data_IF_911397764983
#
_entry.id   IF_911397764983
#
_cell.length_a   1.000
_cell.length_b   1.000
_cell.length_c   1.000
_cell.angle_alpha   90.00
_cell.angle_beta   90.00
_cell.angle_gamma   90.00
#
_symmetry.space_group_name_H-M   'P 1'
#
loop_
_entity.id
_entity.type
_entity.pdbx_description
1 polymer ?
#
# COMPACT_ATOMS: atom_id res chain seq x y z
N UNK A 1 -11.69 -19.55 -61.79
CA UNK A 1 -10.43 -18.65 -61.49
C UNK A 1 -10.46 -17.23 -60.73
N UNK A 2 -9.93 -17.15 -59.86
CA UNK A 2 -10.06 -17.67 -58.49
C UNK A 2 -10.33 -16.54 -57.43
N UNK A 3 -10.91 -17.01 -56.35
CA UNK A 3 -11.30 -16.21 -55.28
C UNK A 3 -9.97 -15.65 -54.61
N UNK A 4 -9.61 -14.32 -54.57
CA UNK A 4 -8.70 -13.77 -53.66
C UNK A 4 -9.09 -13.54 -52.45
N UNK A 5 -9.16 -14.40 -51.56
CA UNK A 5 -9.41 -14.52 -49.97
C UNK A 5 -7.68 -13.41 -49.20
N UNK A 6 -8.89 -12.50 -48.43
CA UNK A 6 -8.37 -11.53 -47.96
C UNK A 6 -7.49 -11.86 -46.72
N UNK A 7 -6.34 -11.60 -46.59
CA UNK A 7 -5.80 -12.24 -45.32
C UNK A 7 -5.91 -11.54 -44.02
N UNK A 8 -6.21 -12.03 -43.21
CA UNK A 8 -6.72 -11.44 -41.81
C UNK A 8 -5.21 -10.97 -41.06
N UNK A 9 -5.24 -9.39 -40.83
CA UNK A 9 -4.21 -8.21 -40.33
C UNK A 9 -3.74 -8.78 -38.96
N UNK A 10 -2.69 -8.78 -38.82
CA UNK A 10 -2.16 -9.28 -37.43
C UNK A 10 -2.36 -8.47 -36.47
N UNK A 11 -2.69 -9.26 -35.05
CA UNK A 11 -2.45 -8.90 -34.11
C UNK A 11 -3.43 -7.71 -33.44
N UNK A 12 -4.54 -7.73 -33.76
CA UNK A 12 -5.86 -7.51 -32.81
C UNK A 12 -5.47 -8.01 -31.35
N UNK A 13 -5.45 -7.11 -30.15
CA UNK A 13 -5.61 -7.74 -28.94
C UNK A 13 -6.99 -8.41 -28.95
N UNK A 14 -7.30 -10.18 -28.34
CA UNK A 14 -7.91 -10.85 -28.25
C UNK A 14 -9.21 -9.88 -27.24
N UNK A 15 -10.50 -9.74 -28.41
CA UNK A 15 -11.79 -9.12 -27.70
C UNK A 15 -12.31 -9.40 -26.14
N UNK A 16 -12.53 -8.21 -25.36
CA UNK A 16 -12.34 -8.83 -24.05
C UNK A 16 -13.71 -9.90 -23.53
N UNK A 17 -14.60 -10.07 -24.51
CA UNK A 17 -15.19 -11.75 -24.72
C UNK A 17 -14.45 -12.75 -24.34
N UNK A 18 -13.48 -12.96 -25.55
CA UNK A 18 -12.66 -14.24 -25.48
C UNK A 18 -10.89 -14.62 -24.55
N UNK A 19 -10.81 -12.74 -23.96
CA UNK A 19 -9.40 -13.44 -22.79
C UNK A 19 -10.44 -14.20 -21.42
N UNK A 20 -11.12 -13.79 -21.19
CA UNK A 20 -11.33 -14.58 -19.22
C UNK A 20 -11.78 -16.39 -20.07
N UNK A 21 -12.40 -16.73 -20.92
CA UNK A 21 -12.18 -18.14 -21.19
C UNK A 21 -11.15 -18.94 -21.57
N UNK A 22 -9.83 -18.04 -22.10
CA UNK A 22 -9.12 -18.47 -22.33
C UNK A 22 -7.77 -18.25 -20.85
N UNK A 23 -8.06 -17.54 -20.38
CA UNK A 23 -7.26 -17.83 -19.09
C UNK A 23 -7.59 -18.54 -18.09
N UNK A 24 -9.18 -19.00 -17.96
CA UNK A 24 -9.88 -19.85 -17.03
C UNK A 24 -9.32 -21.15 -17.31
N UNK A 25 -9.21 -21.31 -18.91
CA UNK A 25 -8.56 -22.92 -19.68
C UNK A 25 -6.66 -22.92 -19.44
N UNK A 26 -6.49 -21.80 -19.34
CA UNK A 26 -4.37 -21.99 -19.10
C UNK A 26 -4.52 -21.92 -17.64
N UNK A 27 -5.35 -21.45 -16.92
CA UNK A 27 -5.71 -21.53 -14.89
C UNK A 27 -5.37 -23.44 -14.97
N UNK A 28 -6.84 -24.07 -15.56
CA UNK A 28 -6.75 -25.69 -15.37
C UNK A 28 -5.48 -26.42 -15.98
N UNK A 29 -4.94 -25.83 -17.18
CA UNK A 29 -3.58 -26.38 -17.72
C UNK A 29 -2.51 -26.61 -16.73
N UNK A 30 -2.66 -24.92 -15.90
CA UNK A 30 -1.36 -24.97 -15.36
C UNK A 30 -1.54 -25.32 -13.56
N UNK A 31 -2.64 -26.26 -13.23
CA UNK A 31 -2.69 -26.96 -12.04
C UNK A 31 -3.70 -25.76 -11.27
N UNK A 32 -4.43 -24.95 -11.44
CA UNK A 32 -5.06 -24.16 -10.19
C UNK A 32 -6.45 -24.15 -10.31
N UNK A 33 -7.04 -25.39 -9.10
CA UNK A 33 -8.12 -25.56 -8.85
C UNK A 33 -9.15 -24.95 -8.25
N UNK A 34 -10.06 -24.08 -9.29
CA UNK A 34 -11.39 -23.49 -9.23
C UNK A 34 -12.40 -24.02 -8.56
N UNK A 35 -13.09 -23.81 -7.29
CA UNK A 35 -14.42 -24.15 -6.89
C UNK A 35 -15.37 -24.25 -7.70
N UNK A 36 -16.35 -24.52 -8.05
CA UNK A 36 -17.87 -24.69 -9.22
C UNK A 36 -18.42 -23.97 -8.49
N UNK A 37 -18.67 -23.74 -6.96
CA UNK A 37 -19.35 -22.58 -6.29
C UNK A 37 -18.62 -20.83 -6.78
N UNK A 38 -18.14 -20.92 -7.25
CA UNK A 38 -17.68 -19.62 -7.47
C UNK A 38 -17.34 -18.90 -8.90
N UNK A 39 -17.19 -17.58 -9.27
CA UNK A 39 -17.09 -17.47 -11.48
C UNK A 39 -16.23 -16.26 -11.13
N UNK A 40 -15.42 -15.88 -12.22
CA UNK A 40 -15.32 -14.38 -12.36
C UNK A 40 -15.92 -13.95 -13.19
N UNK A 41 -16.03 -12.63 -12.63
CA UNK A 41 -17.13 -11.79 -13.46
C UNK A 41 -16.64 -10.21 -13.74
N UNK A 42 -16.89 -9.41 -14.67
CA UNK A 42 -17.17 -7.72 -14.47
C UNK A 42 -18.36 -7.46 -14.70
N UNK A 43 -19.85 -8.20 -14.27
CA UNK A 43 -21.23 -7.61 -13.89
C UNK A 43 -21.04 -8.04 -12.68
N UNK A 44 -21.59 -6.73 -11.52
CA UNK A 44 -21.96 -7.53 -10.27
C UNK A 44 -21.15 -7.06 -9.42
N UNK A 45 -19.58 -6.51 -9.91
CA UNK A 45 -18.50 -6.63 -8.96
C UNK A 45 -18.09 -4.54 -8.65
N UNK A 46 -17.26 -4.69 -7.70
CA UNK A 46 -17.27 -2.97 -7.16
C UNK A 46 -16.32 -2.53 -8.46
N UNK A 47 -15.22 -3.13 -9.05
CA UNK A 47 -14.50 -2.84 -9.80
C UNK A 47 -14.20 -3.90 -11.19
N UNK A 48 -13.65 -3.41 -12.57
CA UNK A 48 -13.09 -4.34 -13.12
C UNK A 48 -13.83 -5.86 -13.19
N UNK A 49 -12.84 -6.57 -12.79
CA UNK A 49 -13.24 -7.99 -12.42
C UNK A 49 -13.22 -8.20 -10.93
N UNK A 50 -14.30 -9.06 -10.87
CA UNK A 50 -13.96 -9.80 -9.23
C UNK A 50 -14.52 -11.18 -9.38
N UNK A 51 -14.55 -11.60 -7.92
CA UNK A 51 -14.91 -13.20 -8.24
C UNK A 51 -16.72 -13.17 -7.11
N UNK A 52 -17.33 -13.93 -7.88
CA UNK A 52 -18.52 -13.60 -7.27
C UNK A 52 -18.95 -15.11 -7.11
N UNK A 53 -19.94 -15.09 -5.88
CA UNK A 53 -20.30 -16.37 -5.60
C UNK A 53 -21.75 -17.14 -6.20
N UNK A 54 -21.41 -18.23 -6.76
CA UNK A 54 -22.21 -18.68 -7.72
C UNK A 54 -23.50 -19.58 -6.38
N UNK A 55 -23.19 -19.90 -5.21
CA UNK A 55 -23.69 -20.65 -4.28
C UNK A 55 -23.45 -19.99 -3.09
N UNK A 56 -24.16 -20.24 -2.66
CA UNK A 56 -24.31 -20.04 -0.72
C UNK A 56 -22.61 -20.80 -0.43
N UNK A 57 -21.33 -19.96 0.29
CA UNK A 57 -20.49 -20.40 0.48
C UNK A 57 -20.48 -20.55 2.65
N UNK A 58 -20.29 -21.97 2.94
CA UNK A 58 -19.73 -21.65 4.14
C UNK A 58 -18.34 -20.52 4.57
N UNK A 59 -18.27 -20.40 6.36
CA UNK A 59 -17.17 -19.67 6.47
C UNK A 59 -16.20 -20.98 6.23
N UNK A 60 -14.48 -20.88 6.13
CA UNK A 60 -13.42 -21.15 6.12
C UNK A 60 -13.62 -22.64 4.71
N UNK A 61 -14.20 -22.10 3.64
CA UNK A 61 -14.58 -22.57 2.10
C UNK A 61 -13.57 -22.23 1.71
N UNK A 62 -13.02 -23.19 0.63
CA UNK A 62 -12.00 -23.05 0.06
C UNK A 62 -12.82 -22.92 -1.34
N UNK A 63 -11.75 -21.73 -2.28
CA UNK A 63 -12.43 -21.46 -3.45
C UNK A 63 -11.60 -21.53 -4.15
N UNK A 64 -10.33 -21.59 -4.09
CA UNK A 64 -9.08 -22.03 -5.36
C UNK A 64 -8.29 -22.18 -4.74
N UNK A 65 -7.49 -22.91 -5.34
CA UNK A 65 -5.83 -23.23 -5.18
C UNK A 65 -4.69 -23.24 -6.26
N UNK A 66 -3.87 -22.82 -5.94
CA UNK A 66 -2.70 -22.04 -7.30
C UNK A 66 -1.39 -22.74 -7.08
N UNK A 67 -1.02 -23.45 -7.06
CA UNK A 67 0.26 -24.29 -7.52
C UNK A 67 1.43 -23.12 -7.52
N UNK A 68 2.58 -22.93 -6.59
CA UNK A 68 3.47 -22.00 -6.62
C UNK A 68 4.21 -21.86 -8.23
N UNK A 69 4.00 -23.22 -8.83
CA UNK A 69 4.86 -23.16 -10.40
C UNK A 69 4.13 -22.75 -10.97
N UNK A 70 2.59 -22.18 -10.43
CA UNK A 70 2.32 -20.80 -11.54
C UNK A 70 1.89 -19.28 -11.77
N UNK A 71 2.57 -19.29 -10.24
CA UNK A 71 3.28 -17.78 -9.79
C UNK A 71 4.30 -17.17 -11.10
N UNK A 72 3.78 -16.61 -11.15
CA UNK A 72 4.79 -15.07 -11.94
C UNK A 72 5.73 -14.62 -10.89
N UNK A 73 7.00 -15.03 -10.67
CA UNK A 73 8.38 -14.59 -10.10
C UNK A 73 9.31 -13.97 -10.69
N UNK A 74 10.45 -14.03 -10.22
CA UNK A 74 11.81 -14.01 -10.33
C UNK A 74 12.74 -15.48 -10.71
N UNK A 75 11.88 -16.38 -10.06
CA UNK A 75 11.98 -17.84 -10.12
C UNK A 75 11.37 -18.84 -10.79
N UNK A 76 10.13 -18.47 -11.58
CA UNK A 76 9.56 -19.07 -12.40
C UNK A 76 9.31 -18.66 -13.70
N UNK A 77 10.11 -17.24 -13.91
CA UNK A 77 10.24 -16.71 -15.60
C UNK A 77 11.15 -17.41 -16.00
N UNK A 78 10.86 -17.62 -17.19
CA UNK A 78 12.21 -18.16 -18.30
C UNK A 78 12.98 -17.60 -18.52
N UNK A 79 13.53 -16.65 -17.97
CA UNK A 79 15.19 -15.60 -17.31
C UNK A 79 15.47 -15.64 -15.85
N UNK A 80 14.74 -17.12 -15.34
CA UNK A 80 15.15 -16.77 -13.82
C UNK A 80 16.84 -17.67 -13.79
N UNK A 81 17.39 -18.18 -14.58
CA UNK A 81 18.76 -18.66 -14.90
C UNK A 81 19.60 -17.52 -15.02
N UNK A 82 18.88 -16.61 -15.60
CA UNK A 82 20.24 -14.68 -15.81
C UNK A 82 19.55 -14.29 -14.53
N UNK A 83 18.89 -14.13 -13.65
CA UNK A 83 18.31 -13.43 -12.92
C UNK A 83 19.26 -13.77 -11.70
N UNK A 84 19.31 -14.89 -11.44
CA UNK A 84 20.45 -15.20 -10.43
C UNK A 84 21.77 -15.37 -10.86
N UNK A 85 22.05 -15.48 -12.02
CA UNK A 85 23.41 -15.04 -12.57
C UNK A 85 23.94 -13.56 -12.00
N UNK A 86 23.48 -12.78 -12.35
CA UNK A 86 23.03 -11.52 -12.28
C UNK A 86 23.01 -10.68 -10.54
N UNK A 87 22.30 -11.27 -9.65
CA UNK A 87 21.89 -10.52 -8.73
C UNK A 87 22.75 -9.90 -7.95
N UNK A 88 23.73 -9.52 -7.86
CA UNK A 88 24.40 -8.56 -6.90
C UNK A 88 24.67 -7.44 -7.86
N UNK A 89 24.47 -7.39 -9.19
CA UNK A 89 23.99 -6.15 -9.52
C UNK A 89 22.79 -5.42 -9.95
N UNK A 90 21.28 -6.60 -8.94
CA UNK A 90 20.27 -6.05 -9.31
C UNK A 90 19.44 -5.74 -7.85
N UNK A 91 20.21 -5.21 -6.61
CA UNK A 91 19.98 -5.29 -5.77
C UNK A 91 19.31 -3.56 -5.51
N UNK A 92 18.39 -3.35 -5.30
CA UNK A 92 18.08 -1.86 -4.76
C UNK A 92 17.08 -1.68 -3.71
N UNK A 93 17.20 -0.45 -3.17
CA UNK A 93 16.10 -0.51 -1.84
C UNK A 93 14.89 -1.03 -2.03
N UNK A 94 14.06 -1.22 -3.07
CA UNK A 94 12.78 -1.84 -3.61
C UNK A 94 12.75 -3.22 -3.26
N UNK A 95 13.74 -4.15 -3.23
CA UNK A 95 13.66 -4.88 -3.89
C UNK A 95 13.09 -5.85 -4.92
N UNK A 96 12.63 -5.02 -5.50
CA UNK A 96 11.47 -5.49 -6.58
C UNK A 96 11.68 -5.74 -7.56
N UNK A 97 13.19 -5.18 -8.54
CA UNK A 97 13.91 -5.14 -9.73
C UNK A 97 14.02 -6.14 -10.00
N UNK A 98 14.75 -7.58 -9.61
CA UNK A 98 14.42 -8.72 -10.16
C UNK A 98 12.68 -9.19 -10.50
N UNK A 99 11.91 -9.11 -10.40
CA UNK A 99 10.39 -9.13 -10.55
C UNK A 99 10.09 -8.02 -11.57
N UNK A 100 10.16 -6.92 -11.68
CA UNK A 100 10.18 -5.99 -12.26
C UNK A 100 11.12 -6.55 -13.83
N UNK A 101 11.89 -6.87 -13.96
CA UNK A 101 13.17 -7.33 -15.16
C UNK A 101 11.87 -8.66 -15.79
N UNK A 102 11.84 -9.78 -14.99
CA UNK A 102 10.93 -10.85 -15.50
C UNK A 102 9.62 -10.23 -15.99
N UNK A 103 8.88 -9.18 -15.26
CA UNK A 103 7.39 -8.86 -16.22
C UNK A 103 7.85 -7.75 -17.37
N UNK A 104 9.02 -7.33 -17.59
CA UNK A 104 9.37 -6.73 -18.65
C UNK A 104 9.59 -7.54 -19.86
N UNK A 105 10.22 -8.33 -19.55
CA UNK A 105 10.77 -9.66 -20.43
C UNK A 105 8.80 -10.55 -20.60
N UNK A 106 8.32 -11.08 -19.63
CA UNK A 106 7.14 -11.86 -20.07
C UNK A 106 6.13 -10.91 -20.61
N UNK A 107 5.54 -9.79 -20.38
CA UNK A 107 4.98 -9.24 -20.86
C UNK A 107 4.61 -8.84 -22.21
N UNK A 108 6.31 -8.92 -23.07
CA UNK A 108 6.53 -8.07 -24.40
C UNK A 108 7.03 -9.00 -24.89
N UNK A 109 6.93 -10.37 -24.37
CA UNK A 109 7.45 -11.86 -25.21
C UNK A 109 5.98 -12.48 -25.55
N UNK A 110 5.88 -12.68 -26.96
CA UNK A 110 4.52 -13.00 -28.06
C UNK A 110 3.93 -14.20 -27.53
N UNK A 111 4.90 -15.39 -27.09
CA UNK A 111 4.77 -16.52 -26.70
C UNK A 111 4.69 -16.92 -25.39
N UNK A 112 4.84 -15.70 -24.76
CA UNK A 112 5.20 -16.00 -23.11
C UNK A 112 4.03 -17.29 -22.52
N UNK A 113 4.65 -18.07 -21.23
CA UNK A 113 3.38 -19.13 -20.68
C UNK A 113 2.22 -17.96 -20.09
N UNK A 114 2.30 -16.90 -19.87
CA UNK A 114 1.43 -15.91 -18.84
C UNK A 114 0.79 -15.17 -19.83
N UNK A 115 0.94 -15.23 -20.90
CA UNK A 115 -0.27 -14.50 -22.71
C UNK A 115 -1.69 -14.51 -21.74
N UNK A 116 -2.17 -15.44 -21.52
CA UNK A 116 -3.31 -15.57 -20.99
C UNK A 116 -3.53 -14.63 -19.55
N UNK A 117 -3.21 -14.76 -18.95
CA UNK A 117 -3.19 -13.87 -18.10
C UNK A 117 -2.50 -12.53 -18.25
N UNK A 118 -1.80 -12.36 -18.65
CA UNK A 118 -2.00 -10.80 -19.13
C UNK A 118 -2.89 -10.11 -19.86
N UNK A 119 -3.79 -10.98 -20.33
CA UNK A 119 -4.84 -10.57 -21.10
C UNK A 119 -5.89 -10.15 -20.49
N UNK A 120 -5.82 -10.54 -19.13
CA UNK A 120 -6.73 -9.67 -18.29
C UNK A 120 -6.43 -8.80 -17.59
N UNK A 121 -4.82 -7.93 -17.68
CA UNK A 121 -4.42 -7.06 -17.34
C UNK A 121 -5.77 -5.85 -17.69
N UNK A 122 -5.84 -5.07 -16.70
CA UNK A 122 -6.01 -3.67 -16.91
C UNK A 122 -5.62 -2.82 -18.16
N UNK A 123 -5.89 -2.18 -18.81
CA UNK A 123 -4.90 -1.22 -19.58
C UNK A 123 -4.19 -0.70 -18.72
N UNK A 124 -3.25 -0.59 -18.86
CA UNK A 124 -2.32 0.39 -18.13
C UNK A 124 -2.84 1.50 -17.48
N UNK A 125 -3.72 2.22 -19.00
CA UNK A 125 -4.53 3.72 -19.12
C UNK A 125 -5.44 3.84 -17.82
N UNK A 126 -5.79 2.46 -17.22
CA UNK A 126 -7.05 2.17 -16.58
C UNK A 126 -6.07 2.41 -15.13
N UNK A 127 -4.88 2.14 -14.77
CA UNK A 127 -4.71 2.53 -13.22
C UNK A 127 -4.37 3.95 -12.95
N UNK A 128 -5.03 4.33 -11.83
CA UNK A 128 -5.82 5.75 -11.75
C UNK A 128 -4.65 5.90 -10.14
N UNK A 129 -3.60 5.61 -9.90
CA UNK A 129 -2.48 5.38 -9.10
C UNK A 129 -2.49 7.22 -9.15
N UNK A 130 -2.06 7.94 -7.99
CA UNK A 130 -1.72 9.74 -7.72
C UNK A 130 -0.12 9.56 -8.82
N UNK A 131 0.41 8.66 -9.16
CA UNK A 131 1.68 8.91 -9.87
C UNK A 131 1.71 9.45 -11.41
N UNK A 132 0.38 8.98 -11.64
CA UNK A 132 -0.27 9.43 -13.14
C UNK A 132 -0.80 10.74 -13.38
N UNK A 133 -1.50 11.22 -12.39
CA UNK A 133 -2.07 11.94 -12.04
C UNK A 133 -1.50 13.41 -12.45
N UNK A 134 -2.16 14.33 -12.86
CA UNK A 134 -0.99 16.11 -12.93
C UNK A 134 -0.40 16.24 -12.03
N UNK A 135 0.71 17.29 -12.15
CA UNK A 135 1.49 17.43 -10.55
C UNK A 135 -0.10 18.59 -10.01
N UNK A 136 -0.13 19.57 -10.43
CA UNK A 136 -1.28 20.28 -10.14
C UNK A 136 -2.36 19.82 -9.47
N UNK A 137 -2.77 19.30 -10.05
CA UNK A 137 -3.63 18.29 -9.65
C UNK A 137 -3.76 17.15 -8.33
N UNK A 138 -2.33 16.71 -8.37
CA UNK A 138 -2.09 16.03 -7.01
C UNK A 138 -1.90 17.09 -5.50
N UNK A 139 -0.93 18.54 -6.30
CA UNK A 139 -0.92 19.15 -5.59
C UNK A 139 -1.95 19.69 -4.38
N UNK A 140 -2.69 20.22 -5.43
CA UNK A 140 -4.05 20.83 -5.50
C UNK A 140 -5.86 19.81 -3.98
N UNK A 141 -5.17 18.51 -4.55
CA UNK A 141 -6.27 17.32 -4.31
C UNK A 141 -5.62 16.52 -2.86
N UNK A 142 -4.29 16.15 -2.36
CA UNK A 142 -3.95 15.57 -1.76
C UNK A 142 -2.62 16.21 -0.68
N UNK A 143 -2.95 17.44 -0.72
CA UNK A 143 -1.92 18.29 0.61
C UNK A 143 -2.50 17.99 1.78
N UNK A 144 -1.46 17.70 2.72
CA UNK A 144 -1.83 17.27 3.96
C UNK A 144 -1.56 15.97 4.39
N UNK A 145 -2.06 14.98 2.99
CA UNK A 145 -2.31 13.42 3.29
C UNK A 145 -1.51 12.29 3.82
N UNK A 146 -0.40 13.36 2.99
CA UNK A 146 0.97 12.41 2.74
C UNK A 146 1.04 11.55 1.34
N UNK A 147 0.31 11.24 0.68
CA UNK A 147 -0.02 10.62 -0.83
C UNK A 147 0.88 11.37 -1.36
N UNK A 148 1.07 12.90 -1.42
CA UNK A 148 1.58 14.18 -2.17
C UNK A 148 3.48 13.35 -2.64
N UNK A 149 3.74 13.40 -0.63
CA UNK A 149 5.04 13.24 -0.66
C UNK A 149 5.62 11.81 -1.09
N UNK A 150 4.83 10.81 -0.79
CA UNK A 150 4.78 9.42 -1.19
C UNK A 150 5.23 9.13 -2.47
N UNK A 151 4.12 9.39 -3.72
CA UNK A 151 4.60 9.56 -4.87
C UNK A 151 5.59 10.03 -5.41
N UNK A 152 6.14 11.52 -4.71
CA UNK A 152 7.27 12.19 -5.30
C UNK A 152 8.34 11.66 -5.26
N UNK A 153 8.56 10.54 -4.01
CA UNK A 153 9.64 9.94 -3.67
C UNK A 153 9.71 8.62 -4.28
N UNK A 154 8.31 7.66 -4.72
CA UNK A 154 8.60 6.68 -5.68
C UNK A 154 8.83 7.45 -7.51
N UNK A 155 8.58 8.78 -7.92
CA UNK A 155 8.65 8.74 -9.13
C UNK A 155 10.26 9.19 -8.94
N UNK A 156 11.33 9.24 -7.95
CA UNK A 156 12.16 9.69 -7.78
C UNK A 156 13.04 8.44 -8.01
N UNK A 157 12.77 7.57 -6.92
CA UNK A 157 13.23 5.84 -7.12
C UNK A 157 13.25 5.37 -8.76
N UNK A 158 11.99 5.55 -9.13
CA UNK A 158 11.80 4.77 -10.22
C UNK A 158 13.25 5.46 -11.35
N UNK A 159 12.82 6.84 -11.34
CA UNK A 159 13.55 6.99 -12.27
C UNK A 159 15.17 6.95 -12.08
N UNK A 160 15.38 6.93 -10.77
CA UNK A 160 16.98 6.41 -10.37
C UNK A 160 16.83 5.26 -10.47
N UNK A 161 16.43 4.27 -10.19
CA UNK A 161 16.56 2.10 -10.10
C UNK A 161 16.24 2.20 -11.65
N UNK A 162 15.67 2.95 -12.68
CA UNK A 162 15.56 2.68 -14.50
C UNK A 162 17.10 3.28 -14.86
N UNK A 163 17.48 4.61 -14.53
CA UNK A 163 18.72 4.95 -14.77
C UNK A 163 19.95 3.96 -14.54
N UNK A 164 20.05 3.66 -13.88
CA UNK A 164 20.79 3.28 -12.94
C UNK A 164 20.89 1.51 -12.29
N UNK A 165 20.39 0.90 -12.92
CA UNK A 165 20.55 -0.53 -12.54
C UNK A 165 19.67 -1.44 -13.65
N UNK A 166 18.27 -0.91 -14.03
CA UNK A 166 16.68 -1.13 -15.57
C UNK A 166 18.22 -1.08 -16.54
N UNK A 167 18.37 0.10 -17.02
CA UNK A 167 18.75 0.40 -18.19
C UNK A 167 19.96 -0.14 -18.47
N UNK A 168 20.59 -0.09 -17.76
CA UNK A 168 22.03 -0.88 -18.15
C UNK A 168 22.24 -2.37 -18.36
N UNK A 169 21.15 -3.29 -16.87
CA UNK A 169 20.87 -4.54 -17.60
C UNK A 169 20.36 -4.71 -18.66
N UNK A 170 19.41 -4.11 -19.55
CA UNK A 170 19.27 -4.29 -20.41
C UNK A 170 19.83 -4.08 -21.59
N UNK A 171 20.64 -3.21 -21.59
CA UNK A 171 22.05 -2.81 -22.63
C UNK A 171 23.12 -4.28 -22.68
N UNK A 172 23.05 -4.60 -21.47
CA UNK A 172 24.15 -5.52 -21.16
C UNK A 172 23.49 -7.09 -21.93
N UNK A 173 22.27 -7.17 -21.94
CA UNK A 173 21.40 -8.40 -22.36
C UNK A 173 20.96 -7.76 -23.70
N UNK A 174 21.17 -7.40 -24.77
CA UNK A 174 20.58 -7.05 -25.97
C UNK A 174 19.63 -8.09 -26.66
N UNK A 175 19.94 -9.68 -26.91
CA UNK A 175 19.71 -10.46 -27.26
C UNK A 175 18.48 -10.94 -26.58
N UNK A 176 17.90 -10.20 -25.40
CA UNK A 176 16.73 -10.57 -24.45
C UNK A 176 15.85 -9.09 -24.81
N UNK A 177 16.58 -8.28 -24.34
CA UNK A 177 15.91 -6.88 -24.43
C UNK A 177 15.86 -6.44 -25.30
N UNK A 178 15.08 -5.10 -25.69
CA UNK A 178 15.05 -4.58 -26.60
C UNK A 178 14.85 -2.62 -25.95
N UNK A 179 15.80 -2.11 -25.21
CA UNK A 179 15.69 -0.71 -24.93
C UNK A 179 14.66 0.23 -25.08
N UNK A 180 14.20 -0.28 -27.00
CA UNK A 180 12.87 0.93 -27.14
C UNK A 180 11.53 0.34 -27.03
N UNK A 181 11.57 -0.89 -26.48
CA UNK A 181 10.20 -1.69 -26.13
C UNK A 181 9.75 -1.52 -24.19
N UNK A 182 11.10 -2.26 -23.65
CA UNK A 182 11.51 -1.70 -22.49
C UNK A 182 11.96 -0.56 -21.87
N UNK A 183 10.78 0.63 -21.90
CA UNK A 183 11.21 1.79 -21.84
C UNK A 183 10.86 2.11 -20.29
N UNK A 184 11.28 3.58 -20.02
CA UNK A 184 10.81 3.96 -18.55
C UNK A 184 9.47 4.22 -18.18
N UNK A 185 8.87 4.52 -19.57
CA UNK A 185 7.35 4.31 -19.23
C UNK A 185 6.57 3.21 -18.52
N UNK A 186 7.11 2.53 -19.67
CA UNK A 186 6.58 0.86 -19.87
C UNK A 186 6.97 0.22 -17.70
N UNK A 187 8.12 0.80 -18.07
CA UNK A 187 8.86 0.12 -16.37
C UNK A 187 7.70 1.00 -14.91
N UNK A 188 7.48 2.06 -14.96
CA UNK A 188 6.56 2.94 -14.61
C UNK A 188 5.34 2.03 -14.52
N UNK A 189 4.42 2.00 -15.26
CA UNK A 189 3.13 1.13 -15.49
C UNK A 189 3.80 -0.21 -14.69
N UNK A 190 4.86 -0.98 -14.68
CA UNK A 190 5.08 -2.10 -14.13
C UNK A 190 4.95 -2.00 -12.52
N UNK A 191 5.99 -1.21 -12.62
CA UNK A 191 5.80 -0.46 -10.54
C UNK A 191 4.55 -0.26 -10.12
N UNK A 192 3.74 -0.01 -10.86
CA UNK A 192 2.51 0.46 -10.36
C UNK A 192 1.26 -0.68 -10.57
N UNK A 193 1.82 -1.54 -11.34
CA UNK A 193 0.88 -2.61 -11.72
C UNK A 193 1.49 -3.39 -9.96
N UNK A 194 2.68 -3.87 -9.64
CA UNK A 194 3.32 -4.76 -9.05
C UNK A 194 2.53 -4.04 -7.23
N UNK A 195 3.06 -2.70 -7.34
CA UNK A 195 2.17 -2.45 -6.51
C UNK A 195 0.62 -2.87 -6.00
N UNK A 196 -0.09 -2.64 -7.10
CA UNK A 196 -1.50 -3.00 -6.71
C UNK A 196 -1.94 -4.38 -7.05
N UNK A 197 -1.28 -5.69 -7.65
CA UNK A 197 -1.50 -6.32 -7.92
C UNK A 197 -0.74 -7.96 -7.64
N UNK A 198 0.65 -7.52 -6.81
CA UNK A 198 1.97 -7.96 -5.99
C UNK A 198 1.34 -8.73 -5.08
N UNK A 199 1.55 -9.71 -4.41
CA UNK A 199 1.40 -10.51 -3.37
C UNK A 199 3.07 -10.80 -2.55
N UNK A 200 3.11 -10.33 -0.92
CA UNK A 200 4.01 -11.14 -0.58
C UNK A 200 3.89 -11.38 0.38
N UNK A 201 4.41 -12.73 0.50
CA UNK A 201 4.04 -13.44 1.79
C UNK A 201 5.58 -12.87 2.94
N UNK A 202 4.22 -13.17 3.70
CA UNK A 202 4.82 -12.91 5.26
C UNK A 202 5.94 -13.79 5.53
N UNK A 203 7.25 -13.41 6.22
CA UNK A 203 8.19 -14.29 6.78
C UNK A 203 7.39 -14.70 8.35
N UNK A 204 7.50 -16.16 8.67
CA UNK A 204 7.24 -16.49 10.26
C UNK A 204 8.08 -16.13 11.27
N UNK A 205 7.29 -15.97 12.37
CA UNK A 205 7.85 -15.59 13.59
C UNK A 205 9.13 -16.30 13.91
N UNK A 206 9.87 -17.12 13.25
CA UNK A 206 10.65 -17.45 13.39
C UNK A 206 12.01 -17.03 12.48
N UNK A 207 11.45 -16.79 11.19
CA UNK A 207 12.17 -15.90 10.32
C UNK A 207 12.14 -14.46 10.07
N UNK A 208 12.04 -13.71 10.94
CA UNK A 208 11.75 -11.84 11.14
C UNK A 208 12.73 -11.27 11.17
N UNK A 209 13.90 -12.11 11.17
CA UNK A 209 15.44 -11.74 11.05
C UNK A 209 16.15 -11.84 9.72
N UNK A 210 15.74 -12.79 8.96
CA UNK A 210 15.51 -12.72 7.09
C UNK A 210 15.23 -11.28 6.31
N UNK A 211 15.70 -11.68 4.93
CA UNK A 211 15.32 -10.63 4.48
C UNK A 211 13.93 -10.67 3.82
N UNK A 212 12.71 -10.03 3.73
CA UNK A 212 11.58 -9.75 3.00
C UNK A 212 10.84 -10.41 2.08
N UNK A 213 10.53 -11.76 1.79
CA UNK A 213 10.18 -12.49 0.73
C UNK A 213 10.07 -11.09 -0.34
N UNK A 214 10.67 -12.04 -1.74
CA UNK A 214 10.35 -10.51 -3.10
C UNK A 214 8.53 -10.80 -3.03
N UNK A 215 7.98 -9.62 -3.68
CA UNK A 215 6.76 -9.58 -4.51
C UNK A 215 6.84 -10.96 -5.18
N UNK A 216 5.24 -11.43 -5.83
CA UNK A 216 5.00 -12.50 -6.96
C UNK A 216 3.61 -12.08 -7.14
N UNK A 217 3.75 -12.29 -8.72
CA UNK A 217 2.26 -12.27 -9.03
C UNK A 217 1.71 -13.27 -8.90
N UNK A 218 -0.04 -13.23 -8.58
CA UNK A 218 -0.73 -14.80 -7.91
C UNK A 218 -1.94 -14.33 -8.97
N UNK A 219 -1.56 -15.31 -10.01
CA UNK A 219 -2.82 -15.07 -10.91
C UNK A 219 -4.12 -16.20 -10.78
N UNK A 220 -5.44 -15.18 -11.07
CA UNK A 220 -6.59 -15.46 -10.19
C UNK A 220 -6.70 -14.42 -8.93
N UNK A 221 -5.82 -15.06 -7.90
CA UNK A 221 -5.93 -14.04 -6.75
C UNK A 221 -6.28 -12.78 -6.65
N UNK A 222 -5.34 -11.87 -7.48
CA UNK A 222 -5.35 -10.77 -7.65
C UNK A 222 -6.24 -9.72 -8.68
N UNK A 223 -7.82 -10.86 -8.53
CA UNK A 223 -8.29 -10.23 -9.58
C UNK A 223 -9.73 -10.30 -8.48
N UNK A 224 -9.41 -10.37 -7.14
CA UNK A 224 -10.23 -10.17 -5.82
C UNK A 224 -10.42 -9.09 -5.63
N UNK A 225 -11.29 -8.15 -5.79
CA UNK A 225 -11.67 -6.63 -5.00
C UNK A 225 -11.40 -7.04 -3.52
N UNK A 226 -10.87 -5.48 -2.70
CA UNK A 226 -10.67 -5.22 -1.74
C UNK A 226 -11.86 -4.80 -0.90
N UNK A 227 -11.99 -4.76 0.34
CA UNK A 227 -12.94 -3.67 1.17
C UNK A 227 -12.00 -4.02 2.52
N UNK A 228 -12.13 -3.20 3.08
CA UNK A 228 -11.75 -3.20 4.93
C UNK A 228 -12.75 -5.24 5.39
N UNK A 229 -13.78 -4.92 5.36
CA UNK A 229 -14.80 -5.56 5.87
C UNK A 229 -14.89 -6.89 4.55
N UNK A 230 -13.82 -7.19 4.37
CA UNK A 230 -13.54 -8.49 3.36
C UNK A 230 -13.90 -9.86 3.93
N UNK A 231 -14.07 -10.69 3.13
CA UNK A 231 -14.97 -12.28 3.42
C UNK A 231 -14.08 -13.12 3.10
N UNK A 232 -12.85 -13.33 2.22
CA UNK A 232 -11.74 -14.11 1.92
C UNK A 232 -10.68 -13.81 2.15
N UNK A 233 -9.68 -14.58 2.61
CA UNK A 233 -8.29 -14.08 2.67
C UNK A 233 -7.35 -15.28 1.75
N UNK A 234 -6.12 -14.70 1.87
CA UNK A 234 -5.01 -15.58 1.07
C UNK A 234 -4.20 -17.01 1.88
N UNK A 235 -4.27 -17.99 1.85
CA UNK A 235 -3.38 -18.71 2.93
C UNK A 235 -1.89 -19.25 2.07
N UNK A 236 -1.00 -19.50 2.97
CA UNK A 236 0.22 -20.04 2.24
C UNK A 236 0.86 -21.29 2.35
N UNK A 237 0.58 -22.18 1.43
CA UNK A 237 1.25 -23.43 1.70
C UNK A 237 2.48 -24.04 1.37
N UNK A 238 3.51 -24.71 1.58
CA UNK A 238 4.26 -24.98 1.21
C UNK A 238 4.67 -25.38 -0.69
N UNK A 239 3.47 -26.26 -0.93
CA UNK A 239 3.08 -26.76 -2.13
C UNK A 239 1.54 -25.18 -3.14
N UNK A 240 0.99 -24.83 -2.75
CA UNK A 240 0.32 -24.00 -2.74
C UNK A 240 -0.34 -22.81 -2.52
N UNK A 241 -0.80 -21.65 -3.15
CA UNK A 241 -1.84 -20.78 -2.51
C UNK A 241 -3.19 -21.14 -2.48
N UNK A 242 -3.64 -20.59 -1.40
CA UNK A 242 -5.43 -21.10 -1.29
C UNK A 242 -6.31 -20.02 -0.92
N UNK A 243 -7.03 -19.50 -1.43
CA UNK A 243 -8.13 -18.51 -1.47
C UNK A 243 -9.43 -19.12 -0.62
N UNK A 244 -9.72 -18.48 0.66
CA UNK A 244 -10.91 -19.49 1.62
C UNK A 244 -11.44 -18.33 1.94
N UNK A 245 -12.80 -18.59 2.69
CA UNK A 245 -13.74 -17.71 3.18
C UNK A 245 -13.29 -17.38 4.23
N UNK A 246 -13.36 -15.92 5.05
CA UNK A 246 -13.49 -16.07 6.19
C UNK A 246 -14.49 -15.91 6.78
N UNK A 247 -15.50 -15.45 6.27
CA UNK A 247 -16.88 -15.93 6.90
C UNK A 247 -17.89 -15.96 5.60
N UNK A 248 -19.29 -16.76 5.75
CA UNK A 248 -20.56 -17.03 5.14
C UNK A 248 -20.57 -16.23 3.90
N UNK A 249 -20.66 -16.68 2.80
CA UNK A 249 -20.84 -15.52 1.44
C UNK A 249 -22.26 -16.04 0.86
N UNK A 250 -23.27 -14.89 0.44
CA UNK A 250 -24.51 -15.82 -0.12
C UNK A 250 -24.21 -15.52 -1.39
N UNK A 251 -25.17 -16.33 -2.22
CA UNK A 251 -25.32 -16.64 -3.79
C UNK A 251 -25.49 -15.32 -4.28
N UNK A 252 -24.78 -14.72 -5.22
CA UNK A 252 -24.81 -13.71 -6.15
C UNK A 252 -23.73 -12.51 -5.50
N UNK A 253 -23.47 -13.09 -4.21
CA UNK A 253 -22.50 -11.63 -3.53
C UNK A 253 -20.99 -11.62 -4.31
N UNK A 254 -20.60 -10.90 -4.39
CA UNK A 254 -18.81 -10.43 -4.59
C UNK A 254 -18.02 -10.67 -3.54
N UNK A 255 -16.82 -11.61 -3.66
CA UNK A 255 -15.77 -11.81 -2.59
C UNK A 255 -14.74 -11.20 -2.78
N UNK A 256 -14.60 -10.40 -1.68
CA UNK A 256 -13.63 -9.15 -1.17
C UNK A 256 -12.55 -10.16 -0.50
N UNK A 257 -10.92 -10.20 -1.13
CA UNK A 257 -9.85 -10.02 -0.49
C UNK A 257 -9.08 -9.10 0.41
N UNK A 258 -8.40 -9.20 1.50
CA UNK A 258 -7.81 -8.36 2.38
C UNK A 258 -6.76 -7.84 1.12
N UNK A 259 -6.17 -6.82 1.03
CA UNK A 259 -5.01 -6.36 1.08
C UNK A 259 -3.97 -6.02 1.90
N UNK A 260 -4.34 -6.15 3.45
CA UNK A 260 -3.87 -5.38 4.97
C UNK A 260 -4.82 -5.09 5.51
N UNK A 261 -4.20 -4.72 6.49
CA UNK A 261 -5.28 -3.07 7.48
C UNK A 261 -4.31 -2.13 6.71
N UNK A 262 -5.30 -1.34 5.22
CA UNK A 262 -4.82 -0.16 5.00
C UNK A 262 -5.79 0.85 4.68
N UNK A 263 -4.95 1.74 5.05
CA UNK A 263 -5.94 3.14 5.52
C UNK A 263 -6.03 3.98 4.10
N UNK A 264 -7.22 4.75 4.01
CA UNK A 264 -7.61 5.04 2.56
C UNK A 264 -6.33 6.10 1.94
N UNK A 265 -5.00 6.49 2.21
CA UNK A 265 -4.40 7.02 2.16
C UNK A 265 -3.17 6.32 0.91
N UNK A 266 -3.09 5.11 1.75
CA UNK A 266 -2.47 3.99 1.39
C UNK A 266 -3.18 3.43 0.23
N UNK A 267 -4.47 2.69 0.27
CA UNK A 267 -5.29 2.27 -0.56
C UNK A 267 -4.99 3.07 -2.08
N UNK A 268 -5.17 4.78 -1.62
CA UNK A 268 -5.31 5.76 -2.56
C UNK A 268 -3.74 5.43 -3.70
N UNK A 269 -2.76 5.75 -2.83
CA UNK A 269 -1.15 5.38 -2.98
C UNK A 269 -1.10 4.16 -4.07
N UNK A 270 -0.92 3.33 -3.61
CA UNK A 270 -1.01 1.51 -3.76
C UNK A 270 -1.82 1.09 -4.67
N UNK A 271 -2.86 1.55 -4.63
CA UNK A 271 -3.64 0.42 -5.55
C UNK A 271 -4.55 1.78 -6.59
N UNK A 272 -4.45 3.06 -6.32
CA UNK A 272 -5.98 3.69 -7.04
C UNK A 272 -7.12 3.88 -6.93
N UNK A 273 -7.24 3.95 -5.73
CA UNK A 273 -8.81 4.04 -5.25
C UNK A 273 -9.15 3.98 -3.76
N UNK A 274 -9.97 4.64 -3.27
CA UNK A 274 -10.21 4.60 -1.95
C UNK A 274 -12.06 4.49 -1.46
N UNK A 275 -11.89 3.47 -0.08
CA UNK A 275 -13.39 3.45 0.60
C UNK A 275 -14.06 4.66 0.44
N UNK A 276 -15.05 4.91 0.59
CA UNK A 276 -15.99 5.59 1.03
C UNK A 276 -16.31 5.40 1.95
N UNK A 277 -16.44 6.88 3.35
CA UNK A 277 -16.85 6.54 4.48
C UNK A 277 -18.26 6.70 5.04
N UNK A 278 -18.35 5.52 5.46
CA UNK A 278 -17.64 4.99 6.74
C UNK A 278 -17.05 3.81 6.74
N UNK A 279 -16.85 3.28 5.50
CA UNK A 279 -16.81 1.73 5.24
C UNK A 279 -15.27 1.26 5.67
N UNK A 280 -14.42 1.87 5.23
CA UNK A 280 -12.89 1.75 5.78
C UNK A 280 -12.71 2.27 7.28
N UNK A 281 -12.91 0.76 7.89
CA UNK A 281 -12.90 0.54 9.52
C UNK A 281 -10.66 0.55 9.54
N UNK A 282 -10.65 0.57 8.98
CA UNK A 282 -9.09 0.46 8.94
C UNK A 282 -8.13 1.66 8.59
N UNK A 283 -9.33 2.93 8.59
CA UNK A 283 -8.45 4.31 8.19
C UNK A 283 -7.88 4.55 9.02
N UNK A 284 -6.74 5.50 8.65
CA UNK A 284 -5.62 5.90 9.61
C UNK A 284 -4.73 7.85 9.19
N UNK A 285 -5.14 8.72 9.90
CA UNK A 285 -4.50 9.86 9.98
C UNK A 285 -2.98 10.05 10.33
N UNK A 286 -2.13 10.29 10.02
CA UNK A 286 -0.78 10.59 10.53
C UNK A 286 0.09 11.58 10.70
N UNK A 287 0.51 11.99 11.85
CA UNK A 287 1.11 12.86 12.62
C UNK A 287 2.51 12.95 12.12
N UNK A 288 2.76 13.67 11.46
CA UNK A 288 4.88 13.63 11.10
C UNK A 288 5.70 13.64 12.36
N UNK A 289 6.61 12.90 12.56
CA UNK A 289 6.98 13.19 14.35
C UNK A 289 7.76 14.33 14.14
N UNK A 290 8.32 15.12 13.11
CA UNK A 290 8.73 16.53 12.66
C UNK A 290 7.98 17.51 13.30
N UNK A 291 6.83 17.51 13.04
CA UNK A 291 5.28 18.16 13.80
C UNK A 291 5.35 18.18 14.71
N UNK A 292 5.65 17.30 15.62
CA UNK A 292 5.55 17.16 17.00
C UNK A 292 6.49 17.51 17.69
N UNK A 293 7.82 17.51 16.77
CA UNK A 293 8.81 18.39 17.15
C UNK A 293 8.23 19.97 16.92
N UNK A 294 8.17 20.46 15.82
CA UNK A 294 7.50 21.50 15.67
C UNK A 294 6.83 21.85 16.62
N UNK A 295 6.07 21.34 17.61
CA UNK A 295 4.88 21.82 18.61
C UNK A 295 5.95 22.20 19.61
N UNK A 296 6.39 21.19 20.19
CA UNK A 296 7.26 21.10 21.04
C UNK A 296 8.56 22.80 21.28
N UNK A 297 8.87 23.32 20.07
CA UNK A 297 9.79 24.44 19.74
C UNK A 297 8.72 25.26 20.01
N UNK A 298 8.02 25.49 19.23
CA UNK A 298 6.94 26.43 19.26
C UNK A 298 5.95 26.80 20.66
N UNK A 299 6.43 25.32 21.81
CA UNK A 299 5.94 26.18 23.15
C UNK A 299 7.03 26.68 23.93
N UNK A 300 8.82 26.59 23.70
CA UNK A 300 9.27 27.26 24.22
C UNK A 300 9.42 28.73 24.00
N UNK A 301 9.97 29.43 25.37
CA UNK A 301 9.90 30.82 25.85
C UNK A 301 11.59 31.25 25.14
N UNK A 302 12.06 30.62 25.41
CA UNK A 302 13.69 31.02 26.13
C UNK A 302 14.89 29.84 25.27
N UNK A 303 16.17 30.49 24.59
CA UNK A 303 17.08 29.59 23.74
C UNK A 303 17.47 28.34 24.73
N UNK A 304 17.29 28.26 25.68
CA UNK A 304 17.48 27.43 26.82
C UNK A 304 16.77 26.24 26.78
N UNK A 305 15.44 26.30 26.42
CA UNK A 305 14.17 25.14 26.97
C UNK A 305 14.38 24.87 25.14
N UNK A 306 14.68 25.41 24.21
CA UNK A 306 14.40 25.29 22.80
C UNK A 306 16.15 24.19 22.61
N UNK A 307 16.92 23.97 23.36
CA UNK A 307 17.99 23.66 23.25
C UNK A 307 17.64 22.40 24.00
N UNK A 308 17.17 22.31 25.00
CA UNK A 308 16.35 21.32 25.91
C UNK A 308 15.46 20.56 24.90
N UNK A 309 14.55 20.51 24.19
CA UNK A 309 14.04 20.04 23.35
C UNK A 309 14.98 19.31 22.18
N UNK A 310 15.73 20.09 21.42
CA UNK A 310 16.89 19.04 20.60
C UNK A 310 17.73 18.66 21.13
N UNK A 311 17.60 18.65 22.07
CA UNK A 311 18.84 17.41 23.18
C UNK A 311 17.76 15.97 23.46
N UNK A 312 16.66 16.53 24.13
CA UNK A 312 15.38 15.63 23.92
C UNK A 312 15.07 14.57 22.48
N UNK A 313 15.00 15.79 21.56
CA UNK A 313 14.44 15.04 20.29
C UNK A 313 15.98 14.22 19.74
N UNK A 314 16.69 14.30 19.50
CA UNK A 314 18.13 13.84 19.58
C UNK A 314 18.05 12.42 20.26
N UNK A 315 18.32 12.68 21.32
CA UNK A 315 17.86 11.38 22.68
C UNK A 315 16.82 10.21 21.86
N UNK A 316 15.78 10.70 21.51
CA UNK A 316 14.39 9.90 21.02
C UNK A 316 15.29 9.07 19.57
N UNK A 317 15.87 10.07 18.80
CA UNK A 317 16.09 9.65 17.57
C UNK A 317 17.43 8.85 18.16
N UNK A 318 18.21 8.59 18.50
CA UNK A 318 19.61 7.44 18.95
C UNK A 318 18.62 6.69 19.69
N UNK A 319 17.50 6.32 20.52
CA UNK A 319 16.74 5.46 20.50
C UNK A 319 15.75 4.79 19.82
N UNK A 320 15.70 5.32 18.63
CA UNK A 320 15.23 4.65 17.32
C UNK A 320 13.71 4.85 17.52
N UNK A 321 13.02 5.77 18.44
CA UNK A 321 11.82 6.22 18.90
C UNK A 321 10.91 7.03 18.33
N UNK A 322 11.68 8.18 17.04
CA UNK A 322 11.57 8.64 16.35
C UNK A 322 12.86 8.85 15.09
N UNK A 323 11.67 9.39 13.75
CA UNK A 323 12.77 9.67 13.00
C UNK A 323 12.40 10.88 11.74
N UNK A 324 13.59 11.39 11.09
CA UNK A 324 13.19 12.81 10.35
C UNK A 324 11.94 12.32 9.41
N UNK A 325 11.86 10.88 8.41
CA UNK A 325 10.66 10.61 7.65
C UNK A 325 9.88 10.12 8.65
N UNK A 326 10.02 9.66 9.71
CA UNK A 326 8.73 8.70 10.58
C UNK A 326 7.61 9.69 10.72
N UNK A 327 6.19 9.29 11.16
CA UNK A 327 5.23 9.47 11.36
C UNK A 327 4.31 8.65 12.80
N UNK A 328 3.56 9.39 13.31
CA UNK A 328 2.97 8.73 14.24
C UNK A 328 1.25 8.10 13.85
N UNK A 329 0.77 6.75 13.76
CA UNK A 329 -0.11 6.45 12.78
C UNK A 329 -1.56 6.19 14.27
N UNK A 330 -2.40 7.40 13.75
CA UNK A 330 -3.30 7.18 14.70
C UNK A 330 -4.63 6.52 13.41
N UNK A 331 -5.00 5.67 14.52
CA UNK A 331 -6.36 5.09 13.94
C UNK A 331 -7.60 5.59 14.64
N UNK A 332 -9.09 4.28 14.01
CA UNK A 332 -9.90 5.06 15.19
C UNK A 332 -10.29 4.79 16.21
N UNK A 333 -9.43 3.63 16.58
CA UNK A 333 -9.90 3.30 17.65
C UNK A 333 -8.87 3.02 18.80
N UNK A 334 -7.28 2.77 18.01
CA UNK A 334 -6.17 2.65 18.50
C UNK A 334 -5.40 3.15 17.84
N UNK A 335 -4.53 3.71 18.10
CA UNK A 335 -2.62 4.61 18.37
C UNK A 335 -2.13 2.97 17.77
N UNK A 336 -1.20 3.35 16.62
CA UNK A 336 -0.64 1.90 15.83
C UNK A 336 0.78 1.57 16.16
N UNK A 337 1.51 3.40 16.32
CA UNK A 337 2.51 3.75 17.12
C UNK A 337 2.49 4.30 18.41
N UNK A 338 1.78 3.70 18.94
CA UNK A 338 1.90 3.72 20.65
C UNK A 338 2.99 4.06 21.67
N UNK A 339 3.60 3.09 21.27
CA UNK A 339 5.44 2.90 22.22
C UNK A 339 6.01 4.51 21.52
N UNK A 340 5.78 4.50 20.58
CA UNK A 340 6.73 5.61 19.94
C UNK A 340 5.90 7.06 20.38
N UNK A 341 4.94 7.33 20.24
CA UNK A 341 3.82 8.30 20.54
C UNK A 341 4.23 8.26 22.15
N UNK A 342 4.20 7.48 22.95
CA UNK A 342 4.06 8.04 24.25
C UNK A 342 5.51 8.29 25.08
N UNK A 343 6.57 7.48 24.32
CA UNK A 343 8.01 7.60 24.76
C UNK A 343 8.37 9.07 24.39
N UNK A 344 7.94 9.64 22.95
CA UNK A 344 7.87 10.77 22.57
C UNK A 344 7.14 12.08 23.13
N UNK A 345 6.10 11.83 23.66
CA UNK A 345 5.05 12.92 24.47
C UNK A 345 5.85 13.01 26.39
N UNK A 346 6.12 11.87 26.12
CA UNK A 346 7.18 11.41 28.28
C UNK A 346 8.22 12.60 28.12
N UNK A 347 9.36 12.47 27.25
CA UNK A 347 10.49 13.06 26.63
C UNK A 347 10.25 14.47 26.74
N UNK A 348 9.95 14.77 25.39
CA UNK A 348 9.51 16.03 24.92
C UNK A 348 9.11 17.13 26.20
N UNK A 349 7.99 16.46 27.12
CA UNK A 349 7.78 17.12 28.21
C UNK A 349 7.78 16.94 29.41
N UNK A 350 9.55 16.34 29.42
CA UNK A 350 10.28 16.29 30.94
C UNK A 350 10.91 17.84 31.48
N UNK A 351 11.20 18.09 32.26
CA UNK A 351 12.13 19.38 32.61
C UNK A 351 13.68 18.73 32.87
N UNK A 352 14.09 19.76 32.57
CA UNK A 352 15.97 19.33 32.48
C UNK A 352 16.62 18.36 33.36
N UNK A 353 15.62 18.30 34.75
CA UNK A 353 16.12 17.71 35.93
C UNK A 353 15.68 16.12 35.80
N UNK A 354 14.23 16.09 35.41
CA UNK A 354 13.76 14.57 34.74
C UNK A 354 14.21 14.44 33.96
N UNK A 355 14.68 14.75 32.66
CA UNK A 355 15.43 14.45 31.46
C UNK A 355 16.49 14.03 31.80
N UNK A 356 17.70 14.54 32.85
CA UNK A 356 18.78 13.93 33.17
C UNK A 356 18.67 12.92 34.32
N UNK A 357 17.99 12.66 35.38
CA UNK A 357 17.17 11.43 35.51
C UNK A 357 17.17 9.97 35.01
N UNK A 358 15.78 10.66 33.85
CA UNK A 358 15.82 8.97 32.82
C UNK A 358 16.76 8.60 32.01
N UNK A 359 17.49 10.12 31.60
CA UNK A 359 18.91 9.28 31.02
C UNK A 359 20.37 8.36 31.49
N UNK A 360 20.06 8.78 32.84
CA UNK A 360 20.71 8.06 34.30
C UNK A 360 20.42 6.66 34.41
N UNK A 361 18.47 6.66 34.60
CA UNK A 361 18.14 5.53 34.62
C UNK A 361 18.08 4.79 33.12
N UNK A 362 18.03 4.83 32.35
CA UNK A 362 18.40 4.30 30.87
C UNK A 362 20.08 3.67 30.61
N UNK A 363 20.50 4.44 31.21
CA UNK A 363 21.86 4.10 31.31
C UNK A 363 22.51 2.87 31.67
N UNK A 364 21.43 2.80 32.94
CA UNK A 364 21.40 1.59 34.09
C UNK A 364 20.92 0.33 33.90
N UNK A 365 20.26 0.24 33.10
CA UNK A 365 18.79 -1.19 32.30
C UNK A 365 19.51 -1.62 31.07
N UNK A 366 20.21 -1.19 30.39
CA UNK A 366 21.44 -2.08 29.74
C UNK A 366 20.72 -2.01 28.41
N UNK A 367 19.88 -0.87 27.95
CA UNK A 367 18.83 -0.63 26.88
C UNK A 367 17.60 -1.44 27.23
N UNK A 368 17.13 -2.59 27.87
CA UNK A 368 15.95 -3.22 27.86
C UNK A 368 14.90 -2.54 28.75
N UNK A 369 14.89 -0.99 28.66
CA UNK A 369 14.80 -0.46 29.38
C UNK A 369 12.94 0.31 29.43
N UNK A 370 12.45 0.63 28.35
CA UNK A 370 11.33 1.39 27.70
C UNK A 370 9.84 0.19 27.78
N UNK A 371 10.21 -1.23 28.37
CA UNK A 371 9.39 -2.55 28.43
C UNK A 371 8.04 -2.19 29.36
N UNK A 372 8.31 -0.89 30.20
CA UNK A 372 7.63 -0.54 31.18
C UNK A 372 6.68 0.65 30.84
N UNK A 373 5.14 0.49 30.59
CA UNK A 373 4.27 0.92 31.16
C UNK A 373 3.12 1.56 30.04
N UNK A 374 3.46 0.61 29.02
CA UNK A 374 1.99 0.56 28.45
C UNK A 374 0.39 0.03 28.36
N UNK A 375 0.01 0.14 28.97
CA UNK A 375 -1.29 -0.66 28.84
C UNK A 375 -2.55 0.02 27.96
N UNK A 376 -2.22 -0.26 26.30
CA UNK A 376 -3.41 -0.66 25.85
C UNK A 376 -4.30 0.79 25.33
N UNK A 377 -4.34 1.65 24.56
CA UNK A 377 -4.99 2.18 23.65
C UNK A 377 -6.38 3.12 24.60
N UNK A 378 -6.59 2.75 25.80
CA UNK A 378 -7.44 3.26 26.90
C UNK A 378 -6.65 4.83 27.40
N UNK A 379 -5.54 5.35 27.14
CA UNK A 379 -4.36 5.80 27.80
C UNK A 379 -4.34 7.33 27.08
N UNK A 380 -5.13 8.02 25.92
CA UNK A 380 -4.91 9.38 25.45
C UNK A 380 -5.71 10.42 27.02
N UNK A 381 -7.04 9.72 27.15
CA UNK A 381 -7.44 10.50 28.12
C UNK A 381 -6.55 10.68 29.49
N UNK A 382 -5.79 9.80 29.82
CA UNK A 382 -4.89 9.95 31.16
C UNK A 382 -3.33 10.83 31.19
N UNK A 383 -2.75 10.73 29.70
CA UNK A 383 -1.66 11.71 30.05
C UNK A 383 -1.87 12.83 30.98
N UNK A 384 -0.92 13.42 30.71
CA UNK A 384 -0.58 14.59 31.51
C UNK A 384 -1.10 15.54 31.03
N UNK A 385 -1.29 16.81 31.89
CA UNK A 385 -2.01 18.02 30.93
C UNK A 385 -0.75 18.41 29.76
N UNK A 386 0.56 18.45 30.28
CA UNK A 386 1.41 18.80 29.25
C UNK A 386 1.56 17.94 28.11
N UNK A 387 1.20 16.69 27.73
CA UNK A 387 1.25 15.67 27.19
C UNK A 387 0.24 15.83 25.99
N UNK A 388 -1.02 16.03 26.67
CA UNK A 388 -2.28 16.61 25.97
C UNK A 388 -1.94 17.76 24.89
N UNK A 389 -1.52 18.42 26.03
CA UNK A 389 -1.37 20.14 25.25
C UNK A 389 -0.25 19.60 23.92
N UNK A 390 1.07 18.98 24.25
CA UNK A 390 1.75 19.00 23.01
C UNK A 390 0.64 18.00 22.02
N UNK A 391 0.62 16.83 22.31
CA UNK A 391 0.06 16.18 21.09
C UNK A 391 -1.55 16.99 20.61
N UNK A 392 -2.14 17.80 21.29
CA UNK A 392 -3.27 18.81 20.49
C UNK A 392 -2.56 19.92 19.69
N UNK A 393 -1.10 20.59 20.03
CA UNK A 393 -0.58 21.42 19.65
C UNK A 393 -0.35 20.77 17.73
N UNK A 394 0.44 19.77 18.09
CA UNK A 394 0.97 19.00 17.08
C UNK A 394 -0.07 18.92 15.56
N UNK A 395 -1.25 18.08 16.81
CA UNK A 395 -2.71 17.46 15.54
C UNK A 395 -3.12 18.96 15.06
N UNK A 396 -3.10 20.12 15.78
CA UNK A 396 -3.54 21.48 15.19
C UNK A 396 -2.74 21.80 13.78
N UNK A 397 -1.07 21.72 13.93
CA UNK A 397 -0.39 22.02 13.51
C UNK A 397 -0.57 21.05 11.72
N UNK A 398 -0.85 19.55 12.49
CA UNK A 398 -0.88 18.75 11.19
C UNK A 398 -2.65 19.20 10.65
N UNK A 399 -3.49 19.31 10.91
CA UNK A 399 -4.83 19.99 10.51
C UNK A 399 -4.98 21.60 9.43
N UNK A 400 -3.64 22.31 10.02
CA UNK A 400 -3.34 23.09 9.28
C UNK A 400 -3.01 22.87 7.37
N UNK A 401 -1.93 21.74 7.60
CA UNK A 401 -1.56 21.71 6.59
C UNK A 401 -2.36 21.19 5.05
N UNK A 402 -3.86 20.55 5.00
CA UNK A 402 -4.73 20.18 4.69
C UNK A 402 -5.21 21.39 3.98
N UNK A 403 -5.32 21.94 2.34
CA UNK A 403 -5.89 22.73 2.01
C UNK A 403 -7.65 23.23 2.40
N UNK A 404 -8.64 22.26 2.86
CA UNK A 404 -9.71 22.87 3.65
C UNK A 404 -10.07 22.08 4.75
N UNK A 405 -10.99 23.34 5.40
CA UNK A 405 -11.57 22.41 6.70
C UNK A 405 -12.65 20.89 6.43
N UNK A 406 -12.12 20.28 7.94
CA UNK A 406 -13.51 19.36 8.24
C UNK A 406 -14.58 19.56 7.65
N UNK A 407 -15.28 20.86 8.10
CA UNK A 407 -17.12 21.22 8.08
C UNK A 407 -17.05 21.50 6.11
N UNK A 408 -15.96 21.81 5.50
CA UNK A 408 -16.45 22.19 3.69
C UNK A 408 -16.40 20.60 3.68
N UNK A 409 -15.54 19.68 3.77
CA UNK A 409 -15.57 18.14 3.27
C UNK A 409 -17.12 17.42 3.70
N UNK A 410 -17.22 17.93 5.02
CA UNK A 410 -18.52 17.39 5.23
C UNK A 410 -20.08 18.02 4.71
N UNK A 411 -19.50 19.27 4.63
CA UNK A 411 -20.78 19.76 3.07
C UNK A 411 -20.55 18.79 1.85
N UNK A 412 -19.80 19.03 1.29
CA UNK A 412 -19.61 18.41 -0.14
C UNK A 412 -20.04 16.95 0.14
N UNK A 413 -19.65 15.80 1.06
CA UNK A 413 -19.89 14.46 1.07
C UNK A 413 -21.77 14.63 1.39
N UNK A 414 -22.26 15.54 2.41
CA UNK A 414 -23.85 15.66 2.84
C UNK A 414 -24.79 16.16 1.41
N UNK A 415 -23.52 16.47 0.49
CA UNK A 415 -24.70 16.95 -0.54
C UNK A 415 -24.21 15.86 -1.96
N UNK A 416 -25.00 14.72 -1.88
CA UNK A 416 -24.91 13.87 -2.83
C UNK A 416 -24.99 14.55 -4.46
N UNK A 417 -25.73 15.29 -4.85
CA UNK A 417 -26.02 15.88 -6.06
C UNK A 417 -24.13 16.44 -6.27
N UNK A 418 -23.68 17.32 -5.90
CA UNK A 418 -22.56 17.99 -5.70
C UNK A 418 -21.19 17.00 -5.66
N UNK A 419 -21.61 15.82 -4.72
CA UNK A 419 -20.47 14.46 -4.57
C UNK A 419 -20.43 14.24 -6.18
N UNK A 420 -21.55 13.79 -6.60
CA UNK A 420 -21.66 13.28 -7.94
C UNK A 420 -21.42 13.66 -8.78
N UNK A 421 -21.05 14.97 -9.20
CA UNK A 421 -20.71 15.79 -10.02
C UNK A 421 -19.20 16.16 -10.04
N UNK A 422 -18.18 15.49 -8.46
CA UNK A 422 -17.08 15.68 -8.68
C UNK A 422 -16.36 14.31 -10.05
N UNK A 423 -15.32 14.52 -10.17
CA UNK A 423 -14.32 13.83 -11.03
C UNK A 423 -14.54 11.98 -10.00
N UNK A 424 -13.66 11.21 -10.55
CA UNK A 424 -13.61 10.07 -9.56
C UNK A 424 -12.17 10.59 -8.76
N UNK A 425 -11.52 11.06 -9.34
CA UNK A 425 -10.16 11.30 -8.44
C UNK A 425 -10.36 12.31 -7.30
N UNK A 426 -11.05 13.41 -7.83
CA UNK A 426 -11.90 14.46 -6.66
C UNK A 426 -12.67 13.65 -5.71
N UNK A 427 -13.54 12.54 -6.17
CA UNK A 427 -13.90 11.69 -4.81
C UNK A 427 -13.60 11.09 -4.01
N UNK A 428 -12.11 10.57 -4.73
CA UNK A 428 -10.87 9.73 -3.51
C UNK A 428 -10.24 10.16 -2.54
N UNK A 429 -9.88 11.32 -2.94
CA UNK A 429 -9.04 12.73 -3.10
C UNK A 429 -9.94 13.13 -1.18
N UNK A 430 -11.11 13.18 -1.20
CA UNK A 430 -12.24 13.64 -0.58
C UNK A 430 -12.25 12.54 0.33
N UNK A 431 -12.58 11.63 -0.32
CA UNK A 431 -12.85 10.46 0.83
C UNK A 431 -11.37 9.82 1.87
N UNK A 432 -10.19 10.36 1.31
CA UNK A 432 -8.91 9.98 1.92
C UNK A 432 -8.96 11.53 3.10
N UNK A 433 -8.65 12.66 2.86
CA UNK A 433 -9.11 14.04 3.30
C UNK A 433 -10.23 13.91 4.66
N UNK A 434 -11.34 13.30 4.29
CA UNK A 434 -12.14 13.57 4.88
C UNK A 434 -12.19 12.62 6.52
N UNK A 435 -11.59 10.83 5.94
CA UNK A 435 -10.97 10.43 7.27
C UNK A 435 -9.96 10.77 7.90
N UNK A 436 -9.24 11.12 7.37
CA UNK A 436 -8.05 11.73 7.85
C UNK A 436 -8.26 12.82 9.39
N UNK A 437 -9.05 13.66 8.48
CA UNK A 437 -9.50 15.04 9.67
C UNK A 437 -10.38 14.58 10.54
N UNK A 438 -11.17 13.21 10.16
CA UNK A 438 -12.14 12.63 11.22
C UNK A 438 -11.56 12.20 12.53
N UNK A 439 -10.42 11.71 12.07
CA UNK A 439 -9.82 10.75 13.25
C UNK A 439 -8.99 11.98 13.92
N UNK A 440 -8.59 12.58 13.03
CA UNK A 440 -7.71 14.05 13.98
C UNK A 440 -8.81 14.80 14.65
N UNK A 441 -9.64 15.21 14.11
CA UNK A 441 -10.58 15.70 14.98
C UNK A 441 -11.48 15.15 15.94
N UNK A 442 -11.23 13.63 16.13
CA UNK A 442 -11.65 13.00 17.08
C UNK A 442 -10.58 12.84 18.85
N UNK A 443 -9.35 13.09 17.95
CA UNK A 443 -8.03 13.40 18.64
C UNK A 443 -8.03 14.62 19.60
N UNK A 444 -8.53 15.40 18.62
CA UNK A 444 -8.60 16.72 19.25
C UNK A 444 -9.28 16.78 20.35
N UNK A 445 -10.20 16.58 20.41
CA UNK A 445 -11.44 16.00 21.72
C UNK A 445 -11.29 15.32 22.65
N UNK A 446 -10.22 14.32 22.68
CA UNK A 446 -9.69 13.21 23.71
C UNK A 446 -8.44 14.24 24.24
N UNK A 447 -8.06 15.18 23.85
CA UNK A 447 -7.27 15.94 24.00
C UNK A 447 -7.11 17.51 24.69
N UNK A 448 -8.47 17.69 24.47
CA UNK A 448 -8.93 18.49 25.83
C UNK A 448 -9.06 18.07 26.96
#
# INVERSE_FOLDING_TARGET
>A
MADAAKRPRRGDPASPARALPAFLRWCAEAGVQLSAKVGVSRVGTAAAYGLLARESLGAGEELFSIPRTALLSQHTSAIAPLLRKEEASLQSSSGWVPLLISLLYECTLSNSRWGPYFSLWPQFTDLDHPMFWGHEERAQLLQGTGVLEAVEKDLANIEMEYSSIILPFLKAHPDIFNPKVHTLELYRKLVAFVMAYSFQESLNEEEEEEEPNPPVMVPLADLLNHVANHNANLEYSPESLKMVTTKPVRKGQEIFNTYGEMANWQLLHMYGFAEAYPSNTNDTADIQMSTLLKAALQATDTDMEEKLVLDQWNFLCHQEMVGEEGAFVIGWERVFTEEELLVALQVLTMSAEEFKEFKDQEAKTDGKGTACLIQSVTMIPNLSAAQKKLLFDATMLTLKAFSSSLKEEETMLGDLQAYLELSRREQFALQVRYGQKKILHQLLELTK
#
